data_IF_194245078777
#
_entry.id   IF_194245078777
#
_cell.length_a   1.000
_cell.length_b   1.000
_cell.length_c   1.000
_cell.angle_alpha   90.00
_cell.angle_beta   90.00
_cell.angle_gamma   90.00
#
_symmetry.space_group_name_H-M   'P 1'
#
loop_
_entity.id
_entity.type
_entity.pdbx_description
1 polymer ?
#
# COMPACT_ATOMS: atom_id res chain seq x y z
N UNK A 1 -7.66 12.25 18.32
CA UNK A 1 -7.83 12.41 17.23
C UNK A 1 -8.29 10.97 16.64
N UNK A 2 -9.42 11.18 15.93
CA UNK A 2 -10.11 9.97 15.61
C UNK A 2 -9.65 9.47 14.18
N UNK A 3 -9.43 8.17 14.53
CA UNK A 3 -9.42 7.24 13.74
C UNK A 3 -10.29 6.62 12.41
N UNK A 4 -9.96 7.15 11.66
CA UNK A 4 -11.31 6.91 10.58
C UNK A 4 -11.53 5.51 9.87
N UNK A 5 -10.20 4.64 9.92
CA UNK A 5 -10.21 3.14 9.23
C UNK A 5 -10.33 2.70 10.03
N UNK A 6 -10.85 1.04 9.67
CA UNK A 6 -11.46 0.41 10.48
C UNK A 6 -9.96 -1.19 10.60
N UNK A 7 -9.92 -1.55 11.51
CA UNK A 7 -8.49 -2.43 11.60
C UNK A 7 -8.57 -3.16 9.99
N UNK A 8 -9.36 -3.96 9.69
CA UNK A 8 -9.09 -4.71 8.21
C UNK A 8 -8.86 -4.16 6.87
N UNK A 9 -8.99 -2.88 6.74
CA UNK A 9 -8.91 -1.92 5.91
C UNK A 9 -7.68 -1.59 5.67
N UNK A 10 -6.90 -1.42 6.79
CA UNK A 10 -5.88 -0.96 7.54
C UNK A 10 -5.29 -2.08 7.38
N UNK A 11 -4.90 -3.11 7.73
CA UNK A 11 -4.13 -4.84 7.33
C UNK A 11 -3.81 -4.73 6.12
N UNK A 12 -5.44 -5.10 5.30
CA UNK A 12 -5.28 -5.16 3.90
C UNK A 12 -4.36 -3.97 3.27
N UNK A 13 -4.31 -2.82 3.24
CA UNK A 13 -2.66 -1.64 2.53
C UNK A 13 -1.67 -2.15 3.24
N UNK A 14 -1.35 -2.45 4.82
CA UNK A 14 -0.23 -2.50 5.04
C UNK A 14 0.68 -3.96 4.38
N UNK A 15 -0.30 -4.68 4.90
CA UNK A 15 -0.17 -6.29 3.76
C UNK A 15 0.28 -6.24 2.48
N UNK A 16 -0.78 -5.53 1.53
CA UNK A 16 -0.15 -5.52 0.36
C UNK A 16 0.44 -4.64 -0.04
N UNK A 17 0.63 -3.42 0.78
CA UNK A 17 1.89 -2.73 0.42
C UNK A 17 3.21 -3.18 0.77
N UNK A 18 3.05 -3.69 1.79
CA UNK A 18 4.75 -4.62 1.90
C UNK A 18 5.00 -5.75 1.17
N UNK A 19 3.83 -6.07 0.83
CA UNK A 19 4.19 -7.22 -0.28
C UNK A 19 4.29 -6.54 -1.85
N UNK A 20 3.83 -5.79 -2.27
CA UNK A 20 4.17 -4.72 -3.45
C UNK A 20 5.77 -4.23 -3.71
N UNK A 21 6.13 -3.77 -2.04
CA UNK A 21 7.30 -2.97 -1.77
C UNK A 21 8.43 -3.94 -2.14
N UNK A 22 8.72 -5.33 -1.43
CA UNK A 22 9.38 -6.12 -1.76
C UNK A 22 9.87 -6.50 -2.52
N UNK A 23 8.50 -7.14 -3.65
CA UNK A 23 8.16 -7.53 -4.77
C UNK A 23 8.97 -6.14 -5.76
N UNK A 24 9.22 -5.02 -5.60
CA UNK A 24 9.36 -4.17 -6.30
C UNK A 24 10.97 -3.92 -6.10
N UNK A 25 11.85 -4.06 -4.64
CA UNK A 25 12.65 -4.06 -4.48
C UNK A 25 13.81 -5.15 -4.89
N UNK A 26 13.11 -6.64 -4.34
CA UNK A 26 13.54 -7.46 -5.17
C UNK A 26 14.28 -7.38 -6.68
N UNK A 27 12.73 -7.24 -7.28
CA UNK A 27 12.89 -7.13 -9.05
C UNK A 27 14.00 -5.73 -9.19
N UNK A 28 13.60 -4.91 -8.14
CA UNK A 28 14.85 -3.63 -9.13
C UNK A 28 16.23 -4.21 -8.67
N UNK A 29 16.53 -4.86 -7.24
CA UNK A 29 18.20 -5.47 -7.10
C UNK A 29 18.37 -7.31 -8.30
N UNK A 30 17.48 -7.34 -9.13
CA UNK A 30 17.45 -8.45 -10.31
C UNK A 30 17.09 -9.81 -9.12
N UNK A 31 17.00 -9.81 -7.95
CA UNK A 31 16.61 -10.63 -7.32
C UNK A 31 15.47 -11.96 -8.02
N UNK A 32 14.84 -11.03 -8.84
CA UNK A 32 13.56 -12.18 -9.28
C UNK A 32 12.95 -10.96 -10.40
N UNK A 33 12.24 -11.72 -11.14
CA UNK A 33 11.89 -11.24 -12.60
C UNK A 33 10.57 -10.63 -12.74
N UNK A 34 10.15 -9.38 -12.56
CA UNK A 34 8.84 -8.84 -12.40
C UNK A 34 8.69 -8.00 -14.08
N UNK A 35 9.26 -7.91 -14.47
CA UNK A 35 9.22 -7.31 -16.08
C UNK A 35 8.02 -8.03 -16.52
N UNK A 36 7.39 -7.67 -17.68
CA UNK A 36 6.29 -8.33 -18.74
C UNK A 36 6.26 -7.56 -19.87
N UNK A 37 6.07 -8.43 -20.61
CA UNK A 37 6.17 -7.59 -22.26
C UNK A 37 7.53 -6.61 -22.82
N UNK A 38 7.17 -5.42 -23.33
CA UNK A 38 8.24 -4.79 -24.13
C UNK A 38 8.54 -3.84 -22.81
N UNK A 39 8.33 -3.75 -21.47
CA UNK A 39 8.46 -2.76 -20.35
C UNK A 39 9.72 -2.73 -19.43
N UNK A 40 10.62 -2.25 -19.27
CA UNK A 40 12.25 -2.58 -18.55
C UNK A 40 11.67 -2.89 -17.23
N UNK A 41 12.67 -3.86 -17.21
CA UNK A 41 12.74 -4.40 -15.40
C UNK A 41 12.65 -3.46 -14.48
N UNK A 42 13.73 -2.28 -14.60
CA UNK A 42 13.38 -1.27 -13.56
C UNK A 42 12.56 -0.30 -13.65
N UNK A 43 11.59 -0.41 -14.69
CA UNK A 43 10.69 1.20 -14.33
C UNK A 43 9.89 -0.08 -14.02
N UNK A 44 9.34 -1.23 -14.44
CA UNK A 44 7.88 -1.61 -13.58
C UNK A 44 8.22 -2.01 -12.51
N UNK A 45 9.98 -2.30 -11.65
CA UNK A 45 10.03 -2.41 -10.38
C UNK A 45 9.94 -1.41 -9.58
N UNK A 46 10.14 0.23 -10.18
CA UNK A 46 9.70 1.03 -9.51
C UNK A 46 8.26 1.76 -9.34
N UNK A 47 8.01 0.96 -10.25
CA UNK A 47 6.23 1.61 -10.29
C UNK A 47 6.06 0.63 -8.97
N UNK A 48 6.32 -0.78 -8.84
CA UNK A 48 5.93 -1.20 -7.43
C UNK A 48 6.34 -0.95 -6.29
N UNK A 49 7.58 -0.15 -6.36
CA UNK A 49 8.19 -0.01 -4.85
C UNK A 49 7.22 1.47 -4.47
N UNK A 50 6.83 2.49 -5.68
CA UNK A 50 5.88 3.62 -5.10
C UNK A 50 4.59 2.94 -5.46
N UNK A 51 3.88 2.44 -5.41
CA UNK A 51 2.42 1.79 -4.91
C UNK A 51 2.31 1.02 -3.69
N UNK A 52 3.28 0.53 -3.54
CA UNK A 52 3.82 -0.08 -2.20
C UNK A 52 4.21 0.88 -1.17
N UNK A 53 4.92 1.71 -1.23
CA UNK A 53 5.35 2.69 -0.48
C UNK A 53 3.84 3.90 -0.05
N UNK A 54 2.86 3.86 -1.40
CA UNK A 54 1.83 4.72 -1.06
C UNK A 54 0.43 4.15 -0.18
N UNK A 55 0.81 2.76 -0.59
CA UNK A 55 -0.18 1.82 0.24
C UNK A 55 0.02 1.96 1.95
N UNK A 56 1.59 2.02 1.96
CA UNK A 56 2.23 1.71 3.49
C UNK A 56 1.47 3.02 3.77
N UNK A 57 1.98 3.86 3.47
CA UNK A 57 1.64 5.47 3.78
C UNK A 57 0.41 5.55 3.88
N UNK A 58 -0.44 5.08 3.51
CA UNK A 58 -2.02 5.51 3.50
C UNK A 58 -2.52 4.69 4.48
N UNK A 59 -1.98 3.31 4.86
CA UNK A 59 -2.47 2.44 5.71
C UNK A 59 -1.99 2.34 6.94
N UNK A 60 -0.73 3.76 7.21
CA UNK A 60 0.27 3.81 8.72
C UNK A 60 -0.53 4.85 8.87
N UNK A 61 -0.97 5.94 8.19
CA UNK A 61 -1.35 7.23 8.58
C UNK A 61 -2.70 7.27 9.04
N UNK A 62 -3.29 5.96 9.11
CA UNK A 62 -4.91 5.81 9.84
C UNK A 62 -5.53 7.21 9.62
N UNK A 63 -5.40 8.17 8.08
CA UNK A 63 -6.09 9.43 8.06
C UNK A 63 -6.02 9.06 6.49
N UNK A 64 -6.75 8.37 6.02
CA UNK A 64 -7.13 8.45 4.41
C UNK A 64 -8.08 9.45 4.23
N UNK A 65 -7.13 10.15 3.41
CA UNK A 65 -7.98 11.68 3.53
C UNK A 65 -9.38 11.52 2.63
N UNK A 66 -9.39 10.75 1.84
CA UNK A 66 -10.87 10.18 0.98
C UNK A 66 -11.98 9.61 1.96
N UNK A 67 -11.54 8.88 2.50
CA UNK A 67 -12.61 8.44 3.63
C UNK A 67 -13.07 9.89 4.45
N UNK A 68 -12.26 10.37 5.24
CA UNK A 68 -12.52 12.00 5.56
C UNK A 68 -13.07 12.76 4.41
N UNK A 69 -12.75 12.55 3.50
CA UNK A 69 -13.71 14.09 2.39
C UNK A 69 -15.58 12.75 2.34
N UNK A 70 -15.32 11.40 1.90
CA UNK A 70 -16.72 10.80 1.99
C UNK A 70 -17.88 10.55 3.24
N UNK A 71 -16.83 11.10 4.46
CA UNK A 71 -17.56 10.92 5.93
C UNK A 71 -17.99 9.51 5.98
N UNK A 72 -17.26 8.23 5.19
CA UNK A 72 -16.98 6.63 5.49
C UNK A 72 -16.30 6.67 6.56
N UNK A 73 -16.86 6.29 7.83
CA UNK A 73 -15.76 5.77 9.05
C UNK A 73 -15.98 4.26 8.87
N UNK A 74 -15.29 3.62 8.75
CA UNK A 74 -15.37 2.13 9.61
C UNK A 74 -14.52 1.62 10.53
N UNK A 75 -14.58 2.39 11.19
CA UNK A 75 -13.75 2.23 12.74
C UNK A 75 -15.07 1.95 13.24
N UNK A 76 -14.81 0.18 13.88
CA UNK A 76 -15.85 -0.41 14.87
C UNK A 76 -14.83 0.24 16.46
N UNK A 77 -15.84 0.29 17.49
CA UNK A 77 -15.30 0.01 18.79
C UNK A 77 -14.47 -1.24 19.31
N UNK A 78 -14.31 -2.06 18.40
CA UNK A 78 -13.25 -3.31 18.60
C UNK A 78 -12.17 -2.69 18.16
N UNK A 79 -12.02 -1.91 17.22
CA UNK A 79 -10.95 -0.89 16.85
C UNK A 79 -9.58 -0.12 17.29
N UNK A 80 -10.58 0.25 18.34
CA UNK A 80 -9.55 1.43 19.44
C UNK A 80 -9.14 0.96 20.59
#
# INVERSE_FOLDING_TARGET
>A
MNENVGGYDRIGRLVVGAVLLVVGVAGYAGLMRVAVGPVPQALLALVFVLLGAVLLVTGYTRKCPIHRLLGLDTASPRDR
#
